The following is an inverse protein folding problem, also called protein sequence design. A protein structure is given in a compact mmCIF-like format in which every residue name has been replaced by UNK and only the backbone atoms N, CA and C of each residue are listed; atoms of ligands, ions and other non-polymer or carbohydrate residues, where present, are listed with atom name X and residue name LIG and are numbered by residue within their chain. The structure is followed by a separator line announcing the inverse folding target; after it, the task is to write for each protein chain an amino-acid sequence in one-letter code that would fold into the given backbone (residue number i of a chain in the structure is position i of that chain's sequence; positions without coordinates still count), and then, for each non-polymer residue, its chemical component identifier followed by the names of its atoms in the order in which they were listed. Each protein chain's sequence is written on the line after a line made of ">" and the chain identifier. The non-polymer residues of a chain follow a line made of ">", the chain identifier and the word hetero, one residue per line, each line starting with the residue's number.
data_IF_594939420855
#
_entry.id   IF_594939420855
#
_cell.length_a   1.000
_cell.length_b   1.000
_cell.length_c   1.000
_cell.angle_alpha   90.00
_cell.angle_beta   90.00
_cell.angle_gamma   90.00
#
_symmetry.space_group_name_H-M   'P 1'
#
loop_
_entity.id
_entity.type
_entity.pdbx_description
1 polymer ?
#
# COMPACT_ATOMS: atom_id res chain seq x y z
N UNK A 1 11.22 20.26 -16.03
CA UNK A 1 10.98 19.12 -15.94
C UNK A 1 9.84 18.92 -14.94
N UNK A 2 8.46 18.51 -14.99
CA UNK A 2 7.40 18.27 -14.43
C UNK A 2 8.35 16.81 -13.22
N UNK A 3 8.03 17.10 -12.03
CA UNK A 3 8.28 16.28 -10.96
C UNK A 3 7.28 14.94 -11.18
N UNK A 4 7.04 13.84 -11.30
CA UNK A 4 6.80 12.77 -11.81
C UNK A 4 5.64 12.69 -10.92
N UNK A 5 4.26 12.65 -11.10
CA UNK A 5 3.44 12.79 -9.35
C UNK A 5 3.31 11.61 -9.37
N UNK A 6 3.85 11.40 -7.79
CA UNK A 6 4.04 10.25 -7.13
C UNK A 6 2.26 10.45 -6.56
N UNK A 7 1.51 9.73 -6.79
CA UNK A 7 0.26 9.05 -6.18
C UNK A 7 0.83 7.78 -4.47
N UNK A 8 0.39 8.24 -3.47
CA UNK A 8 0.95 7.39 -2.25
C UNK A 8 -0.20 7.23 -1.81
N UNK A 9 -0.65 5.95 -1.42
CA UNK A 9 -1.66 6.15 -0.40
C UNK A 9 -1.66 4.40 0.22
N UNK A 10 -2.40 4.79 1.38
CA UNK A 10 -1.51 3.56 2.13
C UNK A 10 -3.20 3.66 3.80
N UNK A 11 -3.30 2.01 3.63
CA UNK A 11 -4.59 1.89 4.62
C UNK A 11 -3.99 0.87 5.72
N UNK A 12 -4.68 1.86 7.18
CA UNK A 12 -4.15 1.59 8.47
C UNK A 12 -5.91 0.42 9.29
N UNK A 13 -5.46 -0.43 9.94
CA UNK A 13 -6.43 -0.94 10.28
C UNK A 13 -6.57 -0.27 11.63
N UNK A 14 -8.08 0.21 11.68
CA UNK A 14 -8.85 0.92 12.51
C UNK A 14 -8.29 0.79 13.79
N UNK A 15 -8.70 1.23 15.03
CA UNK A 15 -8.23 1.52 16.23
C UNK A 15 -7.23 1.32 16.23
N UNK A 16 -6.08 1.36 15.46
CA UNK A 16 -4.71 1.54 16.24
C UNK A 16 -3.82 2.32 15.46
N UNK A 17 -2.68 2.97 16.08
CA UNK A 17 -2.10 4.22 15.44
C UNK A 17 -1.70 3.54 14.30
N UNK A 18 -1.27 4.43 13.32
CA UNK A 18 -0.40 4.84 12.01
C UNK A 18 0.85 3.96 12.19
N UNK A 19 1.18 2.80 12.27
CA UNK A 19 2.66 2.40 12.43
C UNK A 19 2.50 1.00 11.00
N UNK A 20 3.92 0.97 10.91
CA UNK A 20 4.11 -0.47 9.42
C UNK A 20 3.20 -1.50 10.07
N UNK A 21 3.52 -1.71 11.34
CA UNK A 21 2.43 -3.30 11.93
C UNK A 21 1.15 -2.95 11.35
N UNK A 22 0.53 -2.11 11.37
CA UNK A 22 -1.28 -2.06 11.28
C UNK A 22 -1.35 -1.50 9.77
N UNK A 23 -0.47 -1.15 8.87
CA UNK A 23 -0.54 -1.05 7.39
C UNK A 23 -1.19 -1.76 7.02
N UNK A 24 -2.03 -2.20 6.16
CA UNK A 24 -2.77 -3.13 5.42
C UNK A 24 -2.34 -3.18 3.96
N UNK A 25 -2.59 -1.89 3.28
CA UNK A 25 -2.20 -2.01 2.19
C UNK A 25 -1.36 -0.91 1.78
N UNK A 26 -0.20 -0.77 1.08
CA UNK A 26 0.47 0.27 -0.12
C UNK A 26 0.01 0.50 -0.89
N UNK A 27 -0.31 1.41 -1.56
CA UNK A 27 -0.49 1.68 -3.07
C UNK A 27 0.18 3.12 -3.40
N UNK A 28 1.65 3.09 -4.69
CA UNK A 28 2.43 3.94 -5.29
C UNK A 28 2.03 3.54 -6.57
N UNK A 29 1.40 4.91 -7.13
CA UNK A 29 0.78 4.86 -8.23
C UNK A 29 -0.10 4.07 -8.80
N UNK A 30 0.51 2.87 -9.59
CA UNK A 30 -0.83 1.77 -10.18
C UNK A 30 -0.29 0.38 -9.57
N UNK A 31 0.89 0.77 -8.65
CA UNK A 31 1.41 -0.83 -8.07
C UNK A 31 0.55 -0.96 -6.33
N UNK A 32 -0.33 -1.69 -6.08
CA UNK A 32 -0.87 -2.07 -4.93
C UNK A 32 0.35 -3.31 -4.14
N UNK A 33 0.21 -3.21 -3.26
CA UNK A 33 1.02 -4.33 -1.98
C UNK A 33 -0.28 -4.35 -0.64
N UNK A 34 -0.42 -5.84 -0.54
CA UNK A 34 -1.19 -6.08 0.72
C UNK A 34 0.54 -6.04 1.69
N UNK A 35 -0.26 -5.67 2.68
CA UNK A 35 1.06 -6.02 3.92
C UNK A 35 0.57 -6.73 5.04
N UNK A 36 1.18 -7.83 5.22
CA UNK A 36 1.16 -8.67 5.96
C UNK A 36 1.30 -8.59 7.55
N UNK A 37 1.22 -9.42 8.67
CA UNK A 37 1.73 -9.13 9.92
C UNK A 37 3.06 -8.75 10.38
N UNK A 38 3.81 -9.39 9.69
CA UNK A 38 5.23 -9.10 9.15
C UNK A 38 5.82 -8.20 8.92
N UNK A 39 5.45 -7.47 7.91
CA UNK A 39 5.73 -6.31 7.08
C UNK A 39 5.88 -6.63 5.83
N UNK A 40 5.99 -8.31 5.30
CA UNK A 40 5.79 -8.63 4.25
C UNK A 40 4.71 -7.87 3.31
N UNK A 41 5.35 -7.45 2.37
CA UNK A 41 4.40 -7.09 0.98
C UNK A 41 4.26 -8.07 -0.50
N UNK A 42 3.05 -8.59 -0.51
CA UNK A 42 2.41 -9.22 -1.38
C UNK A 42 2.33 -8.64 -2.75
N UNK A 43 2.91 -8.79 -4.11
CA UNK A 43 2.18 -8.26 -5.26
C UNK A 43 1.29 -8.23 -5.38
N UNK A 44 0.03 -7.47 -5.83
CA UNK A 44 -0.96 -7.13 -6.61
C UNK A 44 -1.37 -6.69 -7.72
N UNK A 45 -1.26 -7.62 -8.58
CA UNK A 45 -1.18 -7.17 -10.22
C UNK A 45 -2.79 -7.24 -10.14
N UNK A 46 -3.51 -6.11 -10.73
CA UNK A 46 -4.83 -6.20 -11.42
C UNK A 46 -4.94 -7.00 -12.58
N UNK A 47 -5.09 -8.03 -12.20
CA UNK A 47 -5.78 -8.80 -13.81
C UNK A 47 -6.99 -8.80 -13.95
N UNK A 48 -7.61 -7.74 -15.05
CA UNK A 48 -8.97 -7.38 -15.29
C UNK A 48 -9.32 -8.54 -15.94
N UNK A 49 -10.40 -9.38 -15.98
CA UNK A 49 -11.23 -10.26 -16.65
C UNK A 49 -11.52 -9.32 -17.70
#
# INVERSE_FOLDING_TARGET
>A
MLDPIVKEENIWLAGYSRRPSSRVLQRKNQAAFLVDVTGEKKYFHREYL
#
